data_IF_067228718421
#
_entry.id   IF_067228718421
#
_cell.length_a   1.000
_cell.length_b   1.000
_cell.length_c   1.000
_cell.angle_alpha   90.00
_cell.angle_beta   90.00
_cell.angle_gamma   90.00
#
_symmetry.space_group_name_H-M   'P 1'
#
loop_
_entity.id
_entity.type
_entity.pdbx_description
1 polymer ?
#
# COMPACT_ATOMS: atom_id res chain seq x y z
N UNK A 1 -16.66 1.56 -18.45
CA UNK A 1 -17.15 1.52 -17.26
C UNK A 1 -16.09 0.50 -16.56
N UNK A 2 -14.92 0.07 -15.80
CA UNK A 2 -14.39 -0.82 -15.18
C UNK A 2 -15.63 -1.22 -14.15
N UNK A 3 -15.54 -2.89 -14.11
CA UNK A 3 -16.23 -3.84 -13.24
C UNK A 3 -16.37 -3.44 -12.33
N UNK A 4 -15.49 -2.53 -11.31
CA UNK A 4 -14.69 -2.06 -10.26
C UNK A 4 -15.01 -0.71 -9.95
N UNK A 5 -15.67 0.19 -10.87
CA UNK A 5 -15.61 1.44 -10.64
C UNK A 5 -15.97 2.30 -9.22
N UNK A 6 -17.08 1.30 -8.89
CA UNK A 6 -17.77 2.19 -7.28
C UNK A 6 -16.80 2.12 -6.05
N UNK A 7 -15.51 0.54 -6.24
CA UNK A 7 -14.93 0.02 -5.43
C UNK A 7 -14.00 1.16 -4.21
N UNK A 8 -14.01 1.17 -3.17
CA UNK A 8 -13.23 2.72 -2.54
C UNK A 8 -12.59 1.73 -1.39
N UNK A 9 -12.79 0.58 -1.14
CA UNK A 9 -12.21 0.03 0.04
C UNK A 9 -11.89 -1.33 -0.62
N UNK A 10 -10.52 -1.99 -0.19
CA UNK A 10 -9.97 -3.62 -0.54
C UNK A 10 -9.22 -3.84 0.74
N UNK A 11 -10.26 -4.98 1.59
CA UNK A 11 -9.67 -5.47 2.08
C UNK A 11 -9.60 -7.19 2.50
N UNK A 12 -8.33 -7.75 2.56
CA UNK A 12 -7.90 -9.17 2.52
C UNK A 12 -7.14 -9.86 3.96
N UNK A 13 -8.51 -10.21 4.21
CA UNK A 13 -7.50 -11.30 5.94
C UNK A 13 -7.98 -12.21 5.85
N UNK A 14 -6.99 -12.95 6.43
CA UNK A 14 -6.65 -14.71 6.72
C UNK A 14 -6.39 -15.11 5.29
N UNK A 15 -5.93 -14.58 4.51
CA UNK A 15 -5.89 -15.21 3.07
C UNK A 15 -4.12 -15.63 3.29
N UNK A 16 -3.71 -16.95 3.56
CA UNK A 16 -2.80 -17.37 4.15
C UNK A 16 -1.98 -17.50 2.90
N UNK A 17 -2.49 -18.40 1.77
CA UNK A 17 -1.84 -18.99 0.75
C UNK A 17 -1.50 -18.03 -0.34
N UNK A 18 -2.35 -17.02 -0.05
CA UNK A 18 -2.19 -15.64 -1.61
C UNK A 18 -0.84 -14.80 -1.04
N UNK A 19 -0.06 -15.04 -2.67
CA UNK A 19 1.17 -14.66 -2.81
C UNK A 19 1.53 -13.31 -3.29
N UNK A 20 0.27 -12.78 -3.43
CA UNK A 20 0.07 -11.62 -4.41
C UNK A 20 -1.06 -10.78 -4.72
N UNK A 21 -1.61 -9.77 -4.10
CA UNK A 21 -3.06 -9.31 -4.19
C UNK A 21 -3.12 -8.48 -5.58
N UNK A 22 -2.62 -8.24 -6.18
CA UNK A 22 -3.47 -7.59 -7.32
C UNK A 22 -2.22 -7.32 -8.77
N UNK A 23 -2.61 -7.05 -9.73
CA UNK A 23 -1.53 -7.07 -11.14
C UNK A 23 -1.80 -5.50 -11.35
N UNK A 24 -1.07 -5.43 -11.95
CA UNK A 24 -1.05 -3.31 -12.78
C UNK A 24 -2.40 -3.37 -13.65
N UNK A 25 -2.47 -4.24 -14.60
CA UNK A 25 -3.73 -4.45 -15.22
C UNK A 25 -4.88 -3.97 -14.15
N UNK A 26 -5.40 -5.14 -13.15
CA UNK A 26 -6.23 -4.65 -12.47
C UNK A 26 -6.52 -3.31 -11.85
N UNK A 27 -5.14 -2.88 -11.56
CA UNK A 27 -5.17 -1.53 -10.83
C UNK A 27 -5.46 -0.38 -11.89
N UNK A 28 -4.92 -0.63 -13.35
CA UNK A 28 -5.34 0.35 -14.46
C UNK A 28 -6.67 0.58 -14.36
N UNK A 29 -7.24 -0.50 -15.19
CA UNK A 29 -9.14 -1.12 -15.38
C UNK A 29 -9.60 -0.53 -14.47
N UNK A 30 -9.66 -0.99 -13.22
CA UNK A 30 -10.63 -1.24 -12.30
C UNK A 30 -10.47 -0.61 -11.14
N UNK A 31 -9.38 -0.03 -10.08
CA UNK A 31 -9.08 0.49 -9.08
C UNK A 31 -8.78 1.87 -8.75
N UNK A 32 -9.01 2.78 -9.76
CA UNK A 32 -8.64 3.79 -10.18
C UNK A 32 -9.81 5.00 -8.95
N UNK A 33 -10.96 3.96 -8.15
CA UNK A 33 -11.98 4.91 -6.79
C UNK A 33 -11.23 4.22 -5.84
N UNK A 34 -10.24 3.52 -5.78
CA UNK A 34 -9.83 2.72 -4.43
C UNK A 34 -9.34 3.77 -3.17
N UNK A 35 -9.52 3.89 -2.34
CA UNK A 35 -9.66 5.05 -1.38
C UNK A 35 -8.69 4.12 -0.02
N UNK A 36 -8.64 2.57 0.21
CA UNK A 36 -8.19 2.35 0.88
C UNK A 36 -7.73 1.02 0.65
N UNK A 37 -6.77 0.55 0.94
CA UNK A 37 -6.07 -1.15 0.67
C UNK A 37 -5.84 -1.60 2.02
N UNK A 38 -6.35 -2.72 2.26
CA UNK A 38 -6.06 -3.45 3.88
C UNK A 38 -5.44 -4.87 4.00
N UNK A 39 -4.36 -5.57 3.88
CA UNK A 39 -4.00 -6.80 4.36
C UNK A 39 -3.69 -6.96 5.57
N UNK A 40 -3.85 -8.03 6.18
CA UNK A 40 -3.74 -8.06 7.35
C UNK A 40 -3.92 -10.16 7.58
N UNK A 41 -2.89 -10.37 8.44
CA UNK A 41 -2.71 -11.90 8.34
C UNK A 41 -2.49 -12.79 7.19
N UNK A 42 -2.29 -12.13 6.41
CA UNK A 42 -1.63 -12.99 5.16
C UNK A 42 -0.27 -13.86 5.01
N UNK A 43 -0.29 -14.85 5.77
CA UNK A 43 1.17 -15.06 5.58
C UNK A 43 2.43 -15.41 4.19
N UNK A 44 1.75 -16.05 3.04
CA UNK A 44 2.25 -16.19 2.30
C UNK A 44 2.74 -15.09 1.05
N UNK A 45 2.01 -14.11 1.59
CA UNK A 45 2.15 -12.43 0.82
C UNK A 45 3.26 -12.30 0.64
N UNK A 46 4.03 -12.26 -0.30
CA UNK A 46 5.42 -11.41 -1.09
C UNK A 46 5.49 -10.13 -1.70
N UNK A 47 3.98 -9.58 -2.37
CA UNK A 47 3.65 -8.44 -3.01
C UNK A 47 2.59 -8.20 -2.48
N UNK A 48 2.35 -6.99 -2.80
CA UNK A 48 0.59 -6.02 -2.73
C UNK A 48 0.23 -6.37 -4.43
N UNK A 49 1.52 -5.98 -5.33
CA UNK A 49 0.93 -5.68 -6.47
C UNK A 49 2.73 -6.14 -7.66
N UNK A 50 2.11 -7.68 -7.96
CA UNK A 50 2.83 -8.23 -9.01
C UNK A 50 2.25 -7.82 -10.66
N UNK A 51 3.59 -7.55 -11.31
CA UNK A 51 3.29 -7.40 -12.48
C UNK A 51 4.04 -9.07 -12.78
N UNK A 52 2.67 -10.19 -13.47
CA UNK A 52 2.94 -11.16 -13.90
C UNK A 52 3.00 -11.37 -15.25
N UNK A 53 4.05 -11.20 -16.11
CA UNK A 53 4.39 -10.85 -17.64
C UNK A 53 3.73 -12.41 -18.26
N UNK A 54 2.78 -13.53 -17.82
CA UNK A 54 2.74 -14.64 -18.32
C UNK A 54 1.53 -15.04 -19.06
N UNK A 55 0.54 -13.56 -18.44
CA UNK A 55 -0.40 -13.68 -19.32
C UNK A 55 -0.41 -12.42 -20.23
N UNK A 56 0.05 -12.69 -21.68
CA UNK A 56 0.12 -12.22 -22.77
C UNK A 56 -1.01 -11.15 -23.11
N UNK A 57 -1.59 -10.32 -22.30
CA UNK A 57 -2.38 -8.98 -21.67
C UNK A 57 -1.32 -7.88 -21.99
N UNK A 58 -0.83 -7.79 -23.15
CA UNK A 58 -0.54 -6.49 -23.76
C UNK A 58 0.38 -4.97 -22.67
N UNK A 59 1.69 -5.06 -23.48
CA UNK A 59 3.00 -4.23 -23.17
C UNK A 59 2.06 -2.14 -23.28
N UNK A 60 1.40 -2.25 -21.94
CA UNK A 60 0.72 -0.79 -22.10
C UNK A 60 2.03 -0.23 -21.40
N UNK A 61 3.01 0.20 -22.08
CA UNK A 61 4.64 0.65 -21.39
C UNK A 61 4.41 1.70 -20.79
N UNK A 62 3.87 1.59 -19.41
CA UNK A 62 4.08 2.97 -18.48
C UNK A 62 4.41 2.14 -17.15
N UNK A 63 5.67 2.29 -16.99
CA UNK A 63 6.28 1.39 -15.86
C UNK A 63 6.14 2.15 -14.13
N UNK A 64 5.19 2.45 -14.42
CA UNK A 64 4.57 3.36 -13.04
C UNK A 64 2.65 2.99 -12.89
N UNK A 65 2.64 2.17 -12.03
CA UNK A 65 1.29 2.32 -11.31
C UNK A 65 0.98 3.06 -10.48
N UNK A 66 -0.55 3.65 -10.95
CA UNK A 66 -1.20 4.66 -10.16
C UNK A 66 -2.44 4.69 -8.96
N UNK A 67 -2.40 4.95 -8.12
CA UNK A 67 -3.61 5.00 -7.54
C UNK A 67 -3.90 5.95 -7.44
N UNK A 68 -4.77 6.66 -8.24
CA UNK A 68 -4.89 8.17 -7.84
C UNK A 68 -5.99 8.76 -6.76
N UNK A 69 -6.65 8.25 -6.34
CA UNK A 69 -7.65 8.22 -5.22
C UNK A 69 -7.25 7.76 -3.68
N UNK A 70 -6.33 6.40 -3.84
CA UNK A 70 -5.94 5.92 -2.20
C UNK A 70 -5.23 6.69 -1.55
N UNK A 71 -5.91 6.57 -0.10
CA UNK A 71 -5.92 7.38 1.25
C UNK A 71 -5.16 6.75 2.15
N UNK A 72 -5.05 5.41 2.17
CA UNK A 72 -5.05 4.92 3.33
C UNK A 72 -4.12 3.29 2.78
N UNK A 73 -3.22 2.70 3.41
CA UNK A 73 -2.52 1.85 2.72
C UNK A 73 -2.31 0.97 4.60
N UNK A 74 -2.85 -0.10 4.92
CA UNK A 74 -2.79 -0.52 5.87
C UNK A 74 -2.48 -2.31 5.88
N UNK A 75 -1.24 -2.72 6.68
CA UNK A 75 -0.79 -3.71 6.41
C UNK A 75 0.00 -4.28 8.10
N UNK A 76 -0.64 -5.53 7.86
CA UNK A 76 -0.68 -5.86 9.54
C UNK A 76 -0.36 -7.51 9.45
N UNK A 77 0.55 -8.35 10.35
CA UNK A 77 0.52 -9.21 10.12
C UNK A 77 1.23 -10.11 8.83
N UNK A 78 1.80 -9.45 7.74
CA UNK A 78 2.27 -10.12 6.80
C UNK A 78 3.64 -10.28 6.90
N UNK A 79 4.24 -11.18 7.18
CA UNK A 79 5.59 -11.41 7.92
C UNK A 79 6.21 -11.86 6.61
N UNK A 80 6.04 -12.03 5.27
CA UNK A 80 6.64 -12.52 4.01
C UNK A 80 6.61 -10.85 3.10
N UNK A 81 5.86 -10.30 3.33
CA UNK A 81 5.76 -9.28 2.48
C UNK A 81 7.37 -8.29 2.10
N UNK A 82 7.75 -8.78 0.90
CA UNK A 82 9.08 -8.17 0.72
C UNK A 82 9.05 -6.35 -0.07
N UNK A 83 7.62 -6.18 -0.95
CA UNK A 83 7.63 -4.87 -1.82
C UNK A 83 5.74 -4.90 -1.69
N UNK A 84 5.66 -3.61 -1.78
CA UNK A 84 3.98 -3.22 -2.16
C UNK A 84 4.15 -3.86 -3.72
N UNK A 85 5.20 -2.89 -4.35
CA UNK A 85 5.09 -3.01 -5.93
C UNK A 85 6.37 -3.79 -6.66
N UNK A 86 5.79 -4.75 -7.03
CA UNK A 86 7.18 -5.64 -8.10
C UNK A 86 6.52 -5.67 -9.43
N UNK A 87 7.72 -5.29 -10.17
CA UNK A 87 7.77 -5.72 -11.76
C UNK A 87 7.91 -6.92 -11.78
N UNK A 88 8.89 -7.86 -11.38
CA UNK A 88 9.46 -9.41 -11.27
C UNK A 88 10.20 -9.45 -10.01
N UNK A 89 10.56 -10.66 -9.63
CA UNK A 89 11.10 -11.03 -8.67
C UNK A 89 12.24 -10.52 -8.04
N UNK A 90 12.67 -9.66 -9.15
CA UNK A 90 13.83 -8.82 -8.68
C UNK A 90 13.87 -7.38 -8.77
N UNK A 91 12.90 -6.53 -10.06
CA UNK A 91 12.82 -5.62 -10.34
C UNK A 91 12.14 -4.70 -9.65
N UNK A 92 11.86 -3.99 -8.41
CA UNK A 92 11.13 -2.92 -8.11
C UNK A 92 10.00 -2.24 -9.17
N UNK A 93 9.09 -2.31 -8.75
CA UNK A 93 7.96 -1.75 -9.71
C UNK A 93 7.91 -0.07 -8.95
N UNK A 94 7.45 0.93 -9.62
CA UNK A 94 7.25 2.42 -9.42
C UNK A 94 5.97 2.42 -9.35
N UNK A 95 5.33 2.90 -7.83
CA UNK A 95 4.15 3.32 -7.78
C UNK A 95 4.13 4.70 -7.27
N UNK A 96 2.77 5.19 -7.73
CA UNK A 96 2.49 6.82 -7.97
C UNK A 96 1.39 6.81 -6.89
N UNK A 97 0.98 7.26 -5.58
CA UNK A 97 -0.17 7.42 -4.74
C UNK A 97 -0.38 8.75 -4.67
N UNK A 98 -0.28 9.87 -5.42
CA UNK A 98 -0.63 11.51 -5.04
C UNK A 98 -1.76 11.85 -3.36
N UNK A 99 -2.83 11.22 -3.32
CA UNK A 99 -3.74 11.07 -2.62
C UNK A 99 -3.14 10.48 -1.15
N UNK A 100 -2.44 9.65 -1.05
CA UNK A 100 -1.80 8.51 0.12
C UNK A 100 -1.96 9.57 1.13
N UNK A 101 -2.54 9.91 2.57
CA UNK A 101 -2.63 10.46 3.25
C UNK A 101 -1.92 9.62 4.57
N UNK A 102 -2.29 8.09 4.61
CA UNK A 102 -1.86 7.66 6.22
C UNK A 102 -1.34 5.93 5.37
N UNK A 103 0.00 5.55 6.34
CA UNK A 103 0.06 4.53 6.00
C UNK A 103 0.61 3.68 7.57
N UNK A 104 0.19 2.57 7.43
CA UNK A 104 0.03 1.79 8.52
C UNK A 104 0.66 0.60 8.78
N UNK A 105 2.07 0.29 9.34
CA UNK A 105 2.37 -1.23 8.89
C UNK A 105 2.97 -1.65 10.37
N UNK A 106 2.52 -3.03 10.41
CA UNK A 106 2.51 -3.76 11.82
C UNK A 106 3.20 -5.14 11.50
N UNK A 107 3.95 -5.87 12.08
CA UNK A 107 4.40 -7.25 11.78
C UNK A 107 4.11 -7.71 10.80
N UNK A 108 5.27 -6.58 9.48
CA UNK A 108 5.61 -6.62 8.59
C UNK A 108 7.55 -6.75 8.28
N UNK A 109 7.92 -7.89 8.78
CA UNK A 109 9.35 -7.68 9.61
C UNK A 109 10.09 -7.53 8.13
N UNK A 110 10.01 -7.76 6.79
CA UNK A 110 10.76 -8.36 5.93
C UNK A 110 9.92 -6.85 4.99
N UNK A 111 9.22 -6.64 4.99
CA UNK A 111 9.24 -4.81 4.01
C UNK A 111 10.07 -3.69 4.36
N UNK A 112 11.14 -3.76 3.76
CA UNK A 112 11.73 -2.52 3.70
C UNK A 112 11.88 -1.29 3.20
N UNK A 113 10.72 -0.97 2.28
CA UNK A 113 10.38 0.20 1.51
C UNK A 113 9.33 0.45 1.26
N UNK A 114 8.60 1.82 1.41
CA UNK A 114 7.71 2.54 1.37
C UNK A 114 7.36 2.88 -0.32
N UNK A 115 6.26 3.14 -0.41
CA UNK A 115 5.81 3.63 -2.09
C UNK A 115 5.63 5.35 -1.70
N UNK A 116 6.92 6.04 -1.11
CA UNK A 116 6.69 7.02 -0.72
C UNK A 116 7.63 8.26 -2.55
N UNK A 117 7.02 9.14 -2.69
CA UNK A 117 7.58 9.88 -3.51
C UNK A 117 8.76 9.97 -4.08
N UNK A 118 9.40 9.45 -4.83
CA UNK A 118 10.99 9.64 -5.95
C UNK A 118 11.23 10.90 -5.18
N UNK A 119 11.79 11.66 -4.09
CA UNK A 119 12.22 12.87 -4.46
C UNK A 119 13.71 12.58 -5.04
N UNK A 120 13.77 13.12 -6.44
CA UNK A 120 14.98 12.98 -7.10
C UNK A 120 15.73 14.79 -6.95
N UNK A 121 16.82 14.77 -6.29
CA UNK A 121 17.39 15.71 -5.60
C UNK A 121 18.08 16.78 -7.39
N UNK A 122 18.01 15.91 -8.06
CA UNK A 122 18.68 16.55 -9.73
C UNK A 122 17.36 17.27 -10.70
N UNK A 123 17.05 18.67 -9.72
CA UNK A 123 16.68 19.88 -10.20
C UNK A 123 16.58 21.07 -9.24
N UNK A 124 17.51 21.93 -9.51
CA UNK A 124 17.30 23.42 -8.27
C UNK A 124 16.03 23.95 -9.04
N UNK A 125 14.90 23.50 -9.70
CA UNK A 125 14.00 24.45 -9.93
C UNK A 125 12.87 23.36 -10.29
N UNK A 126 12.81 22.06 -9.39
CA UNK A 126 11.46 21.67 -8.99
C UNK A 126 10.81 21.43 -7.83
N UNK A 127 9.87 21.99 -6.95
CA UNK A 127 9.47 21.60 -6.28
C UNK A 127 9.63 20.01 -5.69
N UNK A 128 9.96 19.38 -4.65
CA UNK A 128 9.45 17.95 -4.41
C UNK A 128 8.20 18.16 -4.76
N UNK A 129 7.33 16.72 -5.13
CA UNK A 129 6.21 16.22 -4.87
C UNK A 129 5.55 17.09 -4.45
N UNK A 130 4.53 17.37 -3.90
CA UNK A 130 3.36 17.51 -2.93
C UNK A 130 2.87 16.40 -2.64
N UNK A 131 3.23 15.85 -1.21
CA UNK A 131 2.82 14.77 -0.63
C UNK A 131 1.55 15.31 0.33
N UNK A 132 0.74 14.16 -0.01
CA UNK A 132 -0.52 14.58 1.11
C UNK A 132 -0.61 13.78 2.28
N UNK A 133 0.97 13.45 2.32
CA UNK A 133 0.84 12.18 3.59
C UNK A 133 0.79 13.12 4.99
N UNK A 134 0.16 12.26 5.88
CA UNK A 134 -0.01 12.67 6.98
C UNK A 134 0.25 12.12 8.19
N UNK A 135 0.68 11.01 8.14
CA UNK A 135 0.81 9.90 8.92
C UNK A 135 1.61 8.50 8.80
N UNK A 136 2.52 7.72 9.31
CA UNK A 136 3.33 7.05 9.20
C UNK A 136 3.29 6.40 10.35
N UNK A 137 2.45 4.72 10.63
CA UNK A 137 2.57 4.55 11.83
C UNK A 137 3.38 2.66 12.06
N UNK A 138 3.90 2.67 12.70
CA UNK A 138 4.94 1.40 13.02
C UNK A 138 5.43 1.00 14.04
N UNK A 139 6.00 -0.30 14.04
CA UNK A 139 7.01 -0.34 14.91
C UNK A 139 7.88 0.17 15.08
N UNK A 140 8.90 1.12 15.87
CA UNK A 140 10.00 1.21 16.12
C UNK A 140 10.81 0.83 15.75
N UNK A 141 11.49 -0.54 15.26
CA UNK A 141 12.41 -1.17 15.32
C UNK A 141 12.15 -0.99 13.39
N UNK A 142 11.05 -1.67 13.12
CA UNK A 142 10.96 -1.77 11.41
C UNK A 142 11.39 -0.52 10.50
N UNK A 143 10.80 0.92 11.51
CA UNK A 143 11.01 2.15 11.12
C UNK A 143 12.46 2.09 11.22
N UNK A 144 12.84 2.11 11.98
CA UNK A 144 14.89 2.07 11.91
C UNK A 144 15.36 1.25 10.72
N UNK A 145 14.60 0.33 10.66
CA UNK A 145 15.39 -0.86 9.70
C UNK A 145 14.88 -0.19 7.66
N UNK A 146 13.67 -0.09 7.98
CA UNK A 146 13.43 1.07 6.82
C UNK A 146 15.10 1.29 5.43
N UNK A 147 14.55 0.81 4.52
CA UNK A 147 16.27 1.34 3.44
C UNK A 147 15.36 2.85 2.53
N UNK A 148 16.09 3.69 2.94
CA UNK A 148 15.66 4.98 2.50
C UNK A 148 16.72 5.00 1.28
N UNK A 149 16.08 5.74 0.33
CA UNK A 149 16.43 5.94 -1.07
C UNK A 149 18.03 6.72 -1.00
N UNK A 150 17.77 7.99 0.00
CA UNK A 150 18.73 9.19 0.57
C UNK A 150 18.55 9.09 2.22
N UNK A 151 19.35 9.90 2.77
CA UNK A 151 19.59 10.23 4.34
C UNK A 151 18.61 11.13 4.54
N UNK A 152 18.50 12.29 3.41
CA UNK A 152 17.49 13.49 3.53
C UNK A 152 15.81 12.65 3.33
N UNK A 153 15.85 12.02 2.51
CA UNK A 153 14.66 11.37 2.43
C UNK A 153 13.75 10.79 3.64
N UNK A 154 14.57 10.18 4.86
CA UNK A 154 14.47 9.45 6.32
C UNK A 154 13.75 10.93 6.78
N UNK A 155 14.66 11.80 6.67
CA UNK A 155 14.60 13.31 7.40
C UNK A 155 13.11 14.37 7.05
N UNK A 156 13.06 14.10 6.42
CA UNK A 156 11.53 14.53 5.33
C UNK A 156 10.49 13.88 6.46
N UNK A 157 10.53 12.64 6.52
CA UNK A 157 8.87 11.88 6.69
C UNK A 157 9.06 11.32 8.04
N UNK A 158 10.94 12.19 9.11
CA UNK A 158 10.66 11.44 10.10
C UNK A 158 9.30 12.15 11.56
N UNK A 159 8.84 13.74 10.77
CA UNK A 159 8.23 13.94 11.51
C UNK A 159 6.52 13.59 11.41
N UNK A 160 6.68 12.91 11.02
CA UNK A 160 5.04 11.71 10.41
C UNK A 160 5.38 10.66 10.88
N UNK A 161 6.63 10.29 11.51
CA UNK A 161 6.17 8.64 11.89
C UNK A 161 5.94 9.02 13.60
N UNK A 162 4.96 7.65 13.65
CA UNK A 162 4.27 7.67 15.18
C UNK A 162 4.22 6.29 15.21
N UNK A 163 5.18 5.75 16.89
CA UNK A 163 5.25 4.65 17.37
C UNK A 163 3.50 4.60 17.74
N UNK A 164 2.67 3.33 17.20
CA UNK A 164 1.36 2.83 17.80
C UNK A 164 1.98 1.69 18.34
N UNK A 165 1.56 1.35 19.83
CA UNK A 165 1.48 0.73 20.84
C UNK A 165 0.61 -0.89 20.56
N UNK A 166 -0.42 -0.89 19.77
CA UNK A 166 -1.18 -1.77 20.19
C UNK A 166 -1.06 -2.98 18.69
N UNK A 167 -1.76 -4.40 19.26
CA UNK A 167 -2.28 -5.25 18.62
C UNK A 167 -3.26 -4.86 17.18
N UNK A 168 -2.81 -5.22 16.16
CA UNK A 168 -4.02 -4.95 15.06
C UNK A 168 -5.42 -4.59 15.31
N UNK A 169 -6.16 -3.13 15.13
CA UNK A 169 -7.16 -2.73 15.29
C UNK A 169 -7.81 -3.02 14.05
N UNK A 170 -7.46 -3.34 12.93
CA UNK A 170 -7.95 -3.90 11.47
C UNK A 170 -8.95 -5.23 11.81
N UNK A 171 -8.66 -5.86 12.71
CA UNK A 171 -10.03 -6.83 12.67
C UNK A 171 -11.80 -6.25 12.92
N UNK A 172 -11.66 -5.58 13.65
CA UNK A 172 -13.00 -5.69 14.76
C UNK A 172 -14.00 -4.15 14.32
N UNK A 173 -13.10 -3.12 14.00
CA UNK A 173 -14.74 -1.55 14.31
C UNK A 173 -14.62 -1.25 12.72
N UNK A 174 -14.17 -0.97 11.47
CA UNK A 174 -14.39 0.12 10.68
C UNK A 174 -15.30 -0.20 9.83
N UNK A 175 -15.38 -1.50 9.44
CA UNK A 175 -15.57 -1.48 8.07
C UNK A 175 -16.79 -2.66 8.45
N UNK A 176 -16.77 -3.84 9.21
CA UNK A 176 -17.53 -4.67 9.37
C UNK A 176 -18.62 -4.73 10.36
N UNK A 177 -18.96 -3.04 11.36
CA UNK A 177 -19.84 -3.38 12.13
C UNK A 177 -20.94 -2.66 11.80
N UNK A 178 -20.69 -1.04 11.08
CA UNK A 178 -21.74 -0.49 10.56
C UNK A 178 -22.70 -0.98 9.35
N UNK A 179 -22.02 -1.46 8.74
CA UNK A 179 -22.82 -1.90 7.25
C UNK A 179 -23.13 -2.92 7.85
N UNK A 180 -23.35 -4.18 8.83
CA UNK A 180 -23.42 -5.37 9.38
C UNK A 180 -24.91 -5.34 10.30
N UNK A 181 -24.58 -3.94 10.90
CA UNK A 181 -25.45 -3.52 12.49
C UNK A 181 -26.77 -3.15 11.77
N UNK A 182 -26.36 -1.93 10.93
CA UNK A 182 -27.57 -1.16 9.78
C UNK A 182 -28.26 -2.71 8.86
N UNK A 183 -27.61 -3.38 8.34
CA UNK A 183 -28.46 -5.18 7.71
C UNK A 183 -29.30 -5.46 9.02
N UNK A 184 -28.65 -5.89 10.09
CA UNK A 184 -29.28 -6.53 11.14
C UNK A 184 -30.23 -5.97 12.03
N UNK A 185 -30.52 -4.60 11.86
CA UNK A 185 -31.56 -4.15 12.64
C UNK A 185 -32.62 -3.55 11.95
N UNK A 186 -32.61 -4.22 10.59
CA UNK A 186 -33.75 -3.22 9.82
C UNK A 186 -34.56 -5.04 9.32
N UNK A 187 -34.15 -6.31 10.23
CA UNK A 187 -35.43 -7.38 10.14
C UNK A 187 -35.75 -7.47 10.86
#
# INVERSE_FOLDING_TARGET
SGTFSLLKQLSVSFCHNLRYLLTPWLVRHHFQNLQLVRVCDCREMVHIIRDDEEEGIINEGNSIITFPKLQNLELSSVPKLKSICTKNDEEKGIMACPSLQEIIVWNCPMLKRLPLPIMRVDDHHRPPPATSLKAINGQKEWWDLLEWDTPQTKSIFQPLFSVRSQRCPIIFLDIWNEDLKKRYEEI
#
